data_IF_537017589006
#
_entry.id   IF_537017589006
#
_cell.length_a   1.000
_cell.length_b   1.000
_cell.length_c   1.000
_cell.angle_alpha   90.00
_cell.angle_beta   90.00
_cell.angle_gamma   90.00
#
_symmetry.space_group_name_H-M   'P 1'
#
loop_
_entity.id
_entity.type
_entity.pdbx_description
1 polymer ?
#
# COMPACT_ATOMS: atom_id res chain seq x y z
N UNK A 1 -3.63 23.26 -18.36
CA UNK A 1 -2.55 23.25 -17.24
C UNK A 1 -1.24 23.37 -17.90
N UNK A 2 -0.77 24.03 -17.63
CA UNK A 2 0.98 24.42 -17.93
C UNK A 2 1.48 23.27 -17.89
N UNK A 3 2.26 22.21 -18.88
CA UNK A 3 3.31 21.01 -17.83
C UNK A 3 4.21 21.07 -17.08
N UNK A 4 3.91 21.40 -15.79
CA UNK A 4 5.19 21.66 -15.27
C UNK A 4 6.47 20.61 -15.03
N UNK A 5 7.31 20.68 -15.54
CA UNK A 5 8.35 19.88 -15.62
C UNK A 5 8.62 18.64 -14.51
N UNK A 6 8.66 17.15 -14.72
CA UNK A 6 8.70 16.21 -14.14
C UNK A 6 10.04 16.86 -12.78
N UNK A 7 11.37 17.47 -13.36
CA UNK A 7 11.80 18.24 -12.38
C UNK A 7 11.41 19.02 -11.19
N UNK A 8 10.91 20.05 -11.77
CA UNK A 8 9.87 20.64 -10.82
C UNK A 8 9.11 20.32 -9.76
N UNK A 9 8.24 19.11 -10.58
CA UNK A 9 7.39 18.53 -9.64
C UNK A 9 8.51 17.84 -8.17
N UNK A 10 9.27 16.71 -8.51
CA UNK A 10 10.24 16.11 -7.81
C UNK A 10 10.98 17.10 -6.83
N UNK A 11 11.15 18.21 -7.36
CA UNK A 11 12.02 19.39 -6.34
C UNK A 11 11.14 19.89 -5.26
N UNK A 12 9.91 19.75 -5.70
CA UNK A 12 8.82 20.56 -5.14
C UNK A 12 8.36 19.72 -3.98
N UNK A 13 8.51 18.24 -3.74
CA UNK A 13 8.25 16.44 -3.20
C UNK A 13 9.61 17.06 -2.18
N UNK A 14 10.79 17.24 -2.40
CA UNK A 14 12.53 17.22 -1.41
C UNK A 14 11.79 18.27 -1.04
N UNK A 15 11.51 19.58 -1.03
CA UNK A 15 11.64 20.91 -0.29
C UNK A 15 10.54 20.96 0.30
N UNK A 16 9.34 20.20 0.20
CA UNK A 16 8.23 20.09 1.09
C UNK A 16 8.98 18.93 2.57
N UNK A 17 9.43 17.94 2.04
CA UNK A 17 10.05 16.94 3.09
C UNK A 17 10.47 17.52 3.75
N UNK A 18 12.19 18.22 3.26
CA UNK A 18 12.82 19.30 4.45
C UNK A 18 12.25 20.07 5.04
N UNK A 19 11.59 21.23 4.47
CA UNK A 19 10.08 22.13 5.31
C UNK A 19 9.82 21.25 6.24
N UNK A 20 9.12 19.93 6.52
CA UNK A 20 8.21 19.09 7.20
C UNK A 20 9.49 18.96 8.35
N UNK A 21 11.06 18.52 7.74
CA UNK A 21 11.99 18.26 8.75
C UNK A 21 12.28 19.74 9.69
N UNK A 22 12.73 20.63 8.82
CA UNK A 22 13.37 21.10 9.43
C UNK A 22 12.31 22.50 10.05
N UNK A 23 11.16 22.94 9.57
CA UNK A 23 10.26 23.60 9.84
C UNK A 23 8.57 22.85 11.04
N UNK A 24 8.18 21.74 10.69
CA UNK A 24 7.09 21.12 11.43
C UNK A 24 7.77 20.54 12.56
N UNK A 25 8.62 19.91 12.69
CA UNK A 25 8.97 18.89 13.84
C UNK A 25 9.68 19.84 14.58
N UNK A 26 9.76 20.82 14.70
CA UNK A 26 9.89 22.08 16.03
C UNK A 26 8.70 22.66 16.00
N UNK A 27 7.94 22.47 15.57
CA UNK A 27 6.49 23.04 16.41
C UNK A 27 5.96 21.96 16.85
N UNK A 28 5.02 22.41 18.16
CA UNK A 28 4.50 22.15 19.48
C UNK A 28 3.60 20.27 18.13
N UNK A 29 3.61 19.25 19.14
CA UNK A 29 2.66 18.02 18.77
C UNK A 29 1.44 18.44 18.72
N UNK A 30 0.64 18.03 17.65
CA UNK A 30 -1.04 18.24 17.48
C UNK A 30 -1.33 19.52 16.75
N UNK A 31 -2.14 20.10 16.72
CA UNK A 31 -2.91 20.96 16.05
C UNK A 31 -1.83 21.73 15.37
N UNK A 32 -0.84 22.10 15.74
CA UNK A 32 -0.15 23.33 15.80
C UNK A 32 0.75 22.65 13.88
N UNK A 33 1.72 21.48 14.74
CA UNK A 33 2.33 20.60 13.65
C UNK A 33 1.39 20.17 12.51
N UNK A 34 -0.04 19.94 12.90
CA UNK A 34 -0.86 19.93 11.67
C UNK A 34 -1.03 20.92 10.47
N UNK A 35 -0.97 21.86 11.04
CA UNK A 35 -2.10 23.12 10.26
C UNK A 35 -0.44 23.40 9.37
N UNK A 36 0.62 23.03 10.27
CA UNK A 36 2.14 23.58 9.24
C UNK A 36 1.85 22.45 7.65
N UNK A 37 1.70 21.22 8.65
CA UNK A 37 1.64 20.36 7.19
C UNK A 37 0.48 20.46 6.27
N UNK A 38 -0.51 21.16 6.56
CA UNK A 38 -1.58 21.02 5.87
C UNK A 38 -1.29 21.70 4.22
N UNK A 39 -0.26 22.69 3.60
CA UNK A 39 -0.05 22.75 2.59
C UNK A 39 1.01 21.79 1.81
N UNK A 40 1.18 20.91 2.95
CA UNK A 40 1.76 19.75 2.27
C UNK A 40 1.09 18.40 1.70
N UNK A 41 0.42 18.79 2.37
CA UNK A 41 -1.04 17.15 2.42
C UNK A 41 -2.08 17.67 1.05
N UNK A 42 -2.08 18.87 0.94
CA UNK A 42 -2.47 19.32 -0.83
C UNK A 42 -1.96 19.48 -1.74
N UNK A 43 -0.45 19.87 -1.58
CA UNK A 43 0.66 19.44 -2.43
C UNK A 43 0.95 17.99 -3.26
N UNK A 44 0.78 17.01 -2.09
CA UNK A 44 1.22 15.71 -2.16
C UNK A 44 -0.53 14.74 -2.98
N UNK A 45 -1.60 15.52 -2.87
CA UNK A 45 -2.71 15.13 -2.91
C UNK A 45 -2.75 15.60 -4.83
N UNK A 46 -2.15 16.54 -4.94
CA UNK A 46 -2.34 17.03 -6.03
C UNK A 46 -1.23 16.13 -7.27
N UNK A 47 -0.09 15.92 -6.60
CA UNK A 47 1.23 15.73 -7.06
C UNK A 47 1.15 14.60 -8.48
N UNK A 48 -0.05 13.32 -8.28
CA UNK A 48 0.04 12.22 -8.91
C UNK A 48 -0.81 12.81 -10.66
N UNK A 49 -1.39 13.63 -10.05
CA UNK A 49 -2.12 14.15 -11.25
C UNK A 49 -1.73 15.23 -12.21
N UNK A 50 -0.28 15.68 -12.09
CA UNK A 50 0.77 16.08 -12.67
C UNK A 50 1.22 14.99 -13.65
N UNK A 51 1.19 13.76 -13.22
CA UNK A 51 2.00 12.71 -14.26
C UNK A 51 0.64 12.37 -15.55
N UNK A 52 1.72 12.06 -16.75
CA UNK A 52 0.83 11.73 -17.99
C UNK A 52 1.04 10.31 -18.04
N UNK A 53 1.35 9.56 -17.37
CA UNK A 53 1.53 7.50 -17.19
C UNK A 53 0.89 7.55 -16.10
N UNK A 54 -0.39 6.32 -16.42
CA UNK A 54 -0.74 5.89 -15.49
C UNK A 54 -0.01 5.04 -14.78
N UNK A 55 1.02 4.31 -14.70
CA UNK A 55 1.60 3.90 -13.96
C UNK A 55 1.97 4.45 -12.93
N UNK A 56 3.16 5.64 -13.57
CA UNK A 56 3.43 6.84 -12.98
C UNK A 56 3.01 7.53 -11.47
N UNK A 57 1.36 7.59 -12.66
CA UNK A 57 0.31 8.26 -11.13
C UNK A 57 -0.02 7.04 -10.57
N UNK A 58 -0.06 5.80 -10.37
CA UNK A 58 -0.92 4.81 -9.85
C UNK A 58 1.11 5.11 -8.50
N UNK A 59 2.20 4.97 -8.83
CA UNK A 59 2.97 5.19 -7.90
C UNK A 59 3.34 6.16 -7.49
N UNK A 60 3.09 7.15 -7.86
CA UNK A 60 2.96 8.34 -7.14
C UNK A 60 1.95 8.74 -6.01
N UNK A 61 0.86 8.06 -6.61
CA UNK A 61 -0.42 8.06 -5.16
C UNK A 61 -0.21 7.27 -4.43
N UNK A 62 0.30 6.18 -4.54
CA UNK A 62 0.51 5.10 -3.52
C UNK A 62 1.47 5.68 -2.51
N UNK A 63 2.60 6.72 -2.87
CA UNK A 63 4.00 7.02 -2.17
C UNK A 63 3.52 8.31 -1.32
N UNK A 64 2.99 9.29 -2.30
CA UNK A 64 2.49 10.31 -1.48
C UNK A 64 1.26 10.41 -1.10
N UNK A 65 0.33 10.52 -1.98
CA UNK A 65 -1.04 11.31 -1.58
C UNK A 65 -1.31 10.30 -0.67
N UNK A 66 -1.49 9.01 -0.71
CA UNK A 66 -1.51 7.87 1.01
C UNK A 66 -0.35 8.00 1.66
N UNK A 67 0.84 7.37 1.29
CA UNK A 67 2.02 6.78 2.48
C UNK A 67 2.25 7.53 3.17
N UNK A 68 2.42 9.01 1.99
CA UNK A 68 3.42 10.12 2.73
C UNK A 68 2.45 11.07 3.75
N UNK A 69 1.45 11.53 3.29
CA UNK A 69 0.11 11.79 3.91
C UNK A 69 -0.33 11.36 4.81
N UNK A 70 -0.63 10.25 5.37
CA UNK A 70 -0.85 9.28 6.24
C UNK A 70 0.04 9.48 7.31
N UNK A 71 1.89 8.90 6.87
CA UNK A 71 2.33 9.26 7.74
C UNK A 71 2.68 10.74 8.65
N UNK A 72 2.89 11.84 7.90
CA UNK A 72 3.01 12.59 8.41
C UNK A 72 1.41 13.37 8.83
N UNK A 73 0.86 12.93 8.94
CA UNK A 73 -0.89 12.97 10.02
C UNK A 73 -0.51 12.18 11.14
N UNK A 74 0.33 11.04 11.02
CA UNK A 74 0.51 10.13 12.08
C UNK A 74 1.46 11.26 12.97
N UNK A 75 2.86 11.83 12.43
CA UNK A 75 3.83 12.48 12.70
C UNK A 75 3.05 13.73 13.51
N UNK A 76 1.93 14.26 12.63
CA UNK A 76 1.80 15.57 13.52
C UNK A 76 1.15 15.44 14.91
N UNK A 77 0.76 14.28 15.28
CA UNK A 77 0.09 13.52 16.55
C UNK A 77 1.30 12.79 17.61
N UNK A 78 2.31 13.16 16.92
CA UNK A 78 3.26 12.06 17.95
C UNK A 78 3.26 10.93 17.69
N UNK A 79 2.86 9.81 16.67
CA UNK A 79 2.60 8.72 16.06
C UNK A 79 3.11 7.91 15.10
N UNK A 80 3.78 6.63 15.10
CA UNK A 80 4.35 6.22 13.81
C UNK A 80 6.25 7.02 13.81
N UNK A 81 7.04 6.02 12.88
CA UNK A 81 8.65 6.17 13.54
C UNK A 81 9.13 7.10 12.55
N UNK A 82 8.34 8.21 12.23
CA UNK A 82 8.76 9.97 12.17
C UNK A 82 9.02 10.03 13.24
N UNK A 83 8.10 9.71 14.07
CA UNK A 83 7.64 10.78 15.60
C UNK A 83 9.36 9.78 16.59
N UNK A 84 9.99 9.04 16.17
CA UNK A 84 11.08 8.51 16.89
C UNK A 84 12.09 8.94 17.47
N UNK A 85 12.04 9.06 18.63
CA UNK A 85 13.43 10.17 19.12
C UNK A 85 14.99 9.10 19.02
N UNK A 86 14.47 7.88 18.54
CA UNK A 86 16.07 7.17 18.20
C UNK A 86 17.40 8.02 17.23
N UNK A 87 18.67 7.64 17.87
CA UNK A 87 19.43 8.80 17.08
C UNK A 87 19.76 8.24 15.50
N UNK A 88 19.36 7.27 14.96
CA UNK A 88 19.04 6.89 13.66
C UNK A 88 18.33 7.03 12.77
N UNK A 89 17.13 7.98 13.66
CA UNK A 89 15.64 7.99 12.37
C UNK A 89 16.08 9.78 12.78
N UNK A 90 17.37 10.49 13.07
CA UNK A 90 17.38 11.64 13.48
C UNK A 90 17.98 12.58 11.51
N UNK A 91 18.91 11.80 10.86
CA UNK A 91 18.96 12.11 10.30
C UNK A 91 17.88 13.26 8.73
N UNK A 92 18.15 13.97 8.21
CA UNK A 92 17.36 14.46 7.18
C UNK A 92 17.37 12.88 6.35
N UNK A 93 17.94 12.65 5.66
CA UNK A 93 17.67 11.58 4.59
C UNK A 93 16.61 10.28 5.28
N UNK A 94 17.62 10.03 6.42
CA UNK A 94 15.97 8.97 6.77
C UNK A 94 14.93 9.40 7.17
N UNK A 95 14.21 10.77 7.37
CA UNK A 95 13.37 11.11 8.10
C UNK A 95 12.48 11.07 6.24
N UNK A 96 13.16 11.76 5.21
CA UNK A 96 12.76 11.80 3.56
C UNK A 96 12.25 10.32 3.73
N UNK A 97 13.30 9.81 3.61
CA UNK A 97 13.20 8.39 3.23
C UNK A 97 11.66 7.63 3.89
N UNK A 98 12.30 7.86 5.12
CA UNK A 98 10.62 6.89 5.39
C UNK A 98 9.49 7.26 5.38
N UNK A 99 8.99 9.09 5.35
CA UNK A 99 8.63 9.83 4.61
C UNK A 99 7.49 9.32 3.19
N UNK A 100 8.79 9.40 2.53
CA UNK A 100 8.01 9.36 1.26
C UNK A 100 8.23 8.02 0.54
N UNK A 101 8.91 6.67 1.29
CA UNK A 101 8.97 5.39 0.56
C UNK A 101 8.36 4.65 1.29
N UNK A 102 7.35 3.33 0.68
CA UNK A 102 6.35 2.53 1.55
C UNK A 102 7.46 1.49 2.75
N UNK A 103 8.23 2.30 3.49
CA UNK A 103 8.87 1.63 4.09
C UNK A 103 8.47 0.88 5.64
N UNK A 104 8.97 0.43 6.35
CA UNK A 104 8.56 -0.34 7.43
C UNK A 104 9.58 -0.79 8.25
N UNK A 105 9.99 -0.26 9.59
CA UNK A 105 11.36 -0.43 10.39
C UNK A 105 10.99 -1.86 10.88
N UNK A 106 12.19 -3.08 10.58
CA UNK A 106 12.21 -4.20 11.42
C UNK A 106 11.68 -3.85 12.98
N UNK A 107 10.71 -4.54 13.48
CA UNK A 107 10.77 -4.59 15.29
C UNK A 107 11.86 -5.81 15.27
N UNK A 108 12.28 -5.57 16.59
CA UNK A 108 13.55 -6.32 16.76
C UNK A 108 12.85 -7.16 17.48
N UNK A 109 12.90 -8.42 17.18
CA UNK A 109 12.56 -9.97 18.26
C UNK A 109 11.76 -10.86 17.31
N UNK A 110 11.18 -10.74 15.83
CA UNK A 110 10.39 -11.61 15.29
C UNK A 110 11.20 -12.59 14.44
N UNK A 111 11.69 -13.68 14.67
CA UNK A 111 12.18 -14.52 13.92
C UNK A 111 10.96 -15.39 12.79
N UNK A 112 10.68 -14.72 11.71
CA UNK A 112 9.55 -15.27 10.71
C UNK A 112 10.15 -16.26 9.38
N UNK A 113 9.62 -17.56 9.73
CA UNK A 113 10.28 -18.27 9.00
C UNK A 113 9.16 -18.37 8.01
N UNK A 114 9.40 -17.66 6.91
CA UNK A 114 9.18 -17.90 5.90
C UNK A 114 9.09 -19.08 4.82
N UNK A 115 8.49 -19.75 4.72
CA UNK A 115 8.21 -21.12 3.74
C UNK A 115 8.90 -20.75 2.62
N UNK A 116 8.57 -19.39 1.55
CA UNK A 116 8.92 -19.35 0.08
C UNK A 116 9.48 -17.72 0.73
N UNK A 117 10.79 -18.35 1.10
CA UNK A 117 11.65 -16.89 0.51
C UNK A 117 12.09 -16.49 -1.08
N UNK A 118 11.13 -15.50 -1.28
CA UNK A 118 11.32 -15.39 -2.77
C UNK A 118 12.42 -14.12 -2.33
N UNK A 119 13.56 -13.78 -2.75
CA UNK A 119 14.49 -12.77 -3.01
C UNK A 119 13.97 -11.78 -4.25
N UNK A 120 14.03 -10.81 -3.67
CA UNK A 120 13.58 -9.22 -4.87
C UNK A 120 13.81 -9.81 -6.29
N UNK A 121 15.14 -10.54 -6.77
CA UNK A 121 15.37 -11.25 -8.06
C UNK A 121 14.75 -11.44 -8.51
N UNK A 122 13.71 -12.65 -7.56
CA UNK A 122 12.55 -13.93 -7.79
C UNK A 122 11.51 -13.19 -7.79
N UNK A 123 10.94 -12.36 -7.35
CA UNK A 123 9.69 -11.55 -7.59
C UNK A 123 9.97 -10.62 -8.76
N UNK A 124 10.84 -9.60 -9.39
CA UNK A 124 11.22 -9.06 -10.13
C UNK A 124 10.98 -10.65 -11.41
N UNK A 125 11.97 -11.64 -11.32
CA UNK A 125 11.86 -12.32 -12.32
C UNK A 125 9.83 -12.98 -12.41
N UNK A 126 9.69 -13.37 -11.50
CA UNK A 126 8.05 -13.68 -11.60
C UNK A 126 7.38 -13.01 -12.14
N UNK A 127 7.32 -11.66 -11.68
CA UNK A 127 6.72 -10.19 -12.28
C UNK A 127 6.45 -9.87 -13.83
N UNK A 128 7.93 -10.24 -14.39
CA UNK A 128 7.99 -10.25 -16.06
C UNK A 128 7.43 -11.37 -16.76
N UNK A 129 7.80 -12.55 -15.95
CA UNK A 129 7.20 -13.98 -16.74
C UNK A 129 5.71 -13.89 -16.95
N UNK A 130 5.16 -13.74 -15.97
CA UNK A 130 3.15 -12.79 -15.59
C UNK A 130 3.35 -12.21 -17.01
N UNK A 131 4.19 -10.94 -16.76
CA UNK A 131 3.25 -9.71 -17.44
C UNK A 131 3.37 -10.55 -19.12
N UNK A 132 4.74 -11.45 -19.53
CA UNK A 132 5.21 -12.13 -20.85
C UNK A 132 3.75 -12.84 -21.05
N UNK A 133 3.49 -13.47 -20.05
CA UNK A 133 2.53 -14.68 -20.13
C UNK A 133 0.73 -14.61 -20.19
N UNK A 134 0.58 -12.64 -20.10
CA UNK A 134 -0.31 -12.45 -19.81
C UNK A 134 0.09 -11.65 -21.25
N UNK A 135 0.98 -11.16 -21.85
CA UNK A 135 0.92 -10.37 -22.81
C UNK A 135 0.46 -11.52 -24.33
N UNK A 136 1.16 -12.95 -24.15
CA UNK A 136 0.99 -13.92 -25.08
C UNK A 136 -0.26 -14.57 -25.11
N UNK A 137 -0.93 -14.81 -23.88
CA UNK A 137 -2.12 -15.49 -24.11
C UNK A 137 -3.44 -15.02 -23.10
N UNK A 138 -3.44 -13.65 -23.09
CA UNK A 138 -4.49 -12.70 -22.42
C UNK A 138 -5.50 -12.78 -23.16
N UNK A 139 -5.10 -12.24 -24.29
CA UNK A 139 -6.60 -12.24 -25.20
C UNK A 139 -7.47 -13.38 -25.72
N UNK A 140 -6.68 -14.54 -25.53
CA UNK A 140 -7.62 -15.71 -25.77
C UNK A 140 -7.68 -16.43 -24.50
N UNK A 141 -7.78 -16.23 -23.20
CA UNK A 141 -7.63 -17.01 -21.82
C UNK A 141 -8.95 -16.94 -21.51
N UNK A 142 -9.43 -17.80 -20.50
CA UNK A 142 -10.83 -17.65 -20.01
C UNK A 142 -10.96 -16.46 -19.38
N UNK A 143 -11.80 -15.48 -19.14
CA UNK A 143 -12.02 -14.83 -18.23
C UNK A 143 -11.37 -14.33 -16.58
N UNK A 144 -12.06 -15.47 -16.02
CA UNK A 144 -11.99 -16.29 -14.85
C UNK A 144 -9.91 -16.24 -14.46
N UNK A 145 -9.27 -16.92 -15.40
CA UNK A 145 -7.72 -16.99 -15.57
C UNK A 145 -7.33 -15.52 -15.84
N UNK A 146 -7.53 -14.88 -16.71
CA UNK A 146 -7.18 -13.71 -16.67
C UNK A 146 -6.94 -12.70 -15.00
N UNK A 147 -8.59 -12.72 -14.23
CA UNK A 147 -8.54 -12.16 -12.91
C UNK A 147 -7.41 -12.87 -11.84
N UNK A 148 -7.22 -14.40 -11.90
CA UNK A 148 -6.17 -15.20 -11.15
C UNK A 148 -5.15 -14.22 -11.57
N UNK A 149 -4.53 -14.01 -12.80
CA UNK A 149 -3.32 -13.41 -13.37
C UNK A 149 -3.19 -12.45 -12.67
N UNK A 150 -4.38 -11.36 -12.88
CA UNK A 150 -4.38 -9.79 -12.04
C UNK A 150 -4.17 -9.92 -10.85
N UNK A 151 -4.80 -10.97 -10.08
CA UNK A 151 -4.25 -10.60 -8.90
C UNK A 151 -2.75 -11.30 -8.54
N UNK A 152 -2.15 -12.00 -9.25
CA UNK A 152 -1.20 -12.39 -8.69
C UNK A 152 -0.38 -10.83 -9.34
N UNK A 153 -0.58 -10.41 -10.60
CA UNK A 153 0.23 -9.25 -10.85
C UNK A 153 0.08 -7.99 -9.97
N UNK A 154 -0.77 -7.43 -9.27
CA UNK A 154 -1.33 -6.80 -8.72
C UNK A 154 0.19 -7.04 -7.08
N UNK A 155 0.01 -8.53 -6.15
CA UNK A 155 0.06 -9.02 -5.29
C UNK A 155 1.88 -8.80 -5.72
N UNK A 156 2.36 -9.29 -6.87
CA UNK A 156 4.07 -9.51 -7.15
C UNK A 156 4.47 -7.46 -7.99
N UNK A 157 3.38 -6.55 -7.94
CA UNK A 157 3.33 -5.41 -8.66
C UNK A 157 4.40 -4.90 -6.79
N UNK A 158 2.89 -4.62 -5.83
CA UNK A 158 3.28 -4.18 -4.65
C UNK A 158 4.82 -4.56 -3.84
N UNK A 159 4.69 -5.83 -4.02
CA UNK A 159 6.08 -6.39 -3.51
C UNK A 159 7.18 -6.37 -3.97
N UNK A 160 7.57 -6.37 -5.30
CA UNK A 160 8.47 -5.91 -6.27
C UNK A 160 8.66 -4.19 -5.72
N UNK A 161 7.63 -3.28 -5.80
CA UNK A 161 7.52 -2.16 -5.78
C UNK A 161 8.35 -1.51 -4.22
N UNK A 162 7.82 -2.07 -3.47
CA UNK A 162 8.20 -1.57 -1.51
C UNK A 162 9.39 -2.51 -1.83
N UNK A 163 9.94 -3.76 -2.18
CA UNK A 163 11.16 -4.37 -2.13
C UNK A 163 11.78 -3.57 -2.66
N UNK A 164 11.88 -3.12 -4.11
CA UNK A 164 13.02 -2.29 -4.39
C UNK A 164 13.11 -1.00 -3.30
N UNK A 165 12.07 -0.51 -3.07
CA UNK A 165 12.49 0.73 -2.23
C UNK A 165 12.79 0.72 -0.94
N UNK A 166 12.76 -0.54 -0.69
CA UNK A 166 13.71 -0.55 0.94
C UNK A 166 15.29 -1.73 0.25
N UNK A 167 15.41 -2.21 -0.63
CA UNK A 167 16.99 -2.10 -1.14
C UNK A 167 17.53 -0.50 -1.28
N UNK A 168 16.55 0.05 -2.14
CA UNK A 168 17.39 1.63 -2.33
C UNK A 168 17.91 2.24 -1.08
N UNK A 169 16.89 2.02 0.11
CA UNK A 169 16.83 2.70 1.54
C UNK A 169 18.32 1.91 2.45
N UNK A 170 18.39 0.34 2.25
CA UNK A 170 19.41 0.02 2.64
C UNK A 170 20.84 0.08 2.64
N UNK A 171 20.89 0.28 1.05
CA UNK A 171 22.59 1.03 0.67
C UNK A 171 22.05 2.57 0.74
N UNK A 172 21.29 3.27 0.94
CA UNK A 172 21.56 4.60 0.98
C UNK A 172 21.77 4.85 2.54
N UNK A 173 20.90 3.75 3.68
CA UNK A 173 20.36 4.50 5.11
C UNK A 173 21.66 3.11 5.95
N UNK A 174 21.91 1.95 5.38
CA UNK A 174 22.05 0.95 6.33
C UNK A 174 20.87 0.33 7.10
N UNK A 175 19.83 0.60 6.59
CA UNK A 175 18.75 0.23 7.57
C UNK A 175 18.23 -0.80 7.05
N UNK A 176 18.10 -2.14 7.76
CA UNK A 176 17.02 -3.51 7.28
C UNK A 176 15.85 -3.28 7.72
N UNK A 177 15.12 -3.44 6.93
CA UNK A 177 13.55 -3.15 6.62
C UNK A 177 12.71 -4.44 6.65
N UNK A 178 11.35 -4.84 6.71
CA UNK A 178 11.22 -5.48 6.94
C UNK A 178 9.90 -5.55 5.53
N UNK A 179 9.30 -7.23 5.36
CA UNK A 179 8.92 -6.93 3.87
C UNK A 179 7.54 -6.55 3.89
N UNK A 180 6.83 -6.51 2.74
CA UNK A 180 5.66 -5.97 3.10
C UNK A 180 4.58 -6.63 3.15
N UNK A 181 4.65 -8.28 2.83
CA UNK A 181 3.90 -9.26 2.82
C UNK A 181 4.26 -10.15 3.47
N UNK A 182 3.30 -11.14 4.48
CA UNK A 182 3.64 -12.51 4.89
C UNK A 182 3.09 -13.30 4.87
N UNK A 183 3.14 -13.87 3.16
CA UNK A 183 2.27 -15.53 2.85
C UNK A 183 1.03 -15.28 2.97
N UNK A 184 0.16 -14.15 2.23
CA UNK A 184 -0.66 -13.59 2.58
C UNK A 184 -2.40 -14.66 2.36
N UNK A 185 -1.74 -15.85 1.16
CA UNK A 185 -2.29 -16.92 1.17
C UNK A 185 -2.28 -18.31 1.81
N UNK A 186 -1.80 -17.94 3.02
CA UNK A 186 -1.79 -19.02 4.24
C UNK A 186 -2.81 -18.99 5.12
N UNK A 187 -3.55 -17.65 5.19
CA UNK A 187 -4.48 -16.53 6.15
C UNK A 187 -5.60 -18.08 6.51
N UNK A 188 -6.16 -18.08 7.99
CA UNK A 188 -6.99 -18.79 8.01
C UNK A 188 -8.15 -18.07 8.42
N UNK A 189 -8.14 -16.56 8.22
CA UNK A 189 -9.09 -15.50 8.94
C UNK A 189 -8.72 -14.72 8.33
N UNK A 190 -9.73 -13.54 7.99
CA UNK A 190 -9.90 -11.91 7.48
C UNK A 190 -9.03 -11.08 8.06
N UNK A 191 -9.26 -11.56 9.50
CA UNK A 191 -8.40 -10.39 10.79
C UNK A 191 -6.94 -11.25 10.40
N UNK A 192 -6.91 -12.17 10.14
CA UNK A 192 -4.98 -12.28 9.69
C UNK A 192 -4.73 -12.26 8.53
N UNK A 193 -5.21 -12.42 7.37
CA UNK A 193 -5.09 -11.83 5.89
C UNK A 193 -4.50 -10.31 6.03
N UNK A 194 -5.76 -9.44 6.00
CA UNK A 194 -5.49 -8.02 6.69
C UNK A 194 -5.08 -7.18 7.63
N UNK A 195 -4.81 -7.96 8.95
CA UNK A 195 -3.99 -7.47 10.17
C UNK A 195 -2.92 -8.07 10.05
N UNK A 196 -2.39 -8.79 9.45
CA UNK A 196 -1.36 -9.75 9.74
C UNK A 196 0.20 -10.10 8.58
N UNK A 197 -1.02 -10.32 7.37
CA UNK A 197 -0.34 -11.00 6.09
C UNK A 197 -0.12 -9.59 5.04
N UNK A 198 -1.39 -9.17 4.98
CA UNK A 198 -1.52 -8.32 3.11
C UNK A 198 -0.62 -6.89 3.72
N UNK A 199 0.19 -6.60 2.68
CA UNK A 199 0.17 -4.35 2.95
C UNK A 199 0.77 -4.33 4.10
N UNK A 200 1.65 -5.02 4.64
CA UNK A 200 1.96 -4.56 6.13
C UNK A 200 2.31 -3.06 6.16
N UNK A 201 2.56 -2.42 5.18
CA UNK A 201 3.64 -0.89 5.14
C UNK A 201 1.60 -0.37 5.27
N UNK A 202 0.75 -0.64 4.18
CA UNK A 202 -0.42 0.21 4.53
C UNK A 202 -0.94 -0.13 5.61
N UNK A 203 -0.90 -1.36 6.35
CA UNK A 203 -1.39 -1.63 7.21
C UNK A 203 -1.15 -0.80 8.75
N UNK A 204 0.32 -0.44 8.97
CA UNK A 204 1.07 0.31 9.55
C UNK A 204 0.63 1.59 9.70
N UNK A 205 0.54 1.98 8.23
CA UNK A 205 0.09 3.69 8.48
C UNK A 205 -0.96 3.72 8.56
N UNK A 206 -2.05 2.87 8.59
CA UNK A 206 -3.21 2.93 8.92
C UNK A 206 -3.37 2.86 10.51
N UNK A 207 -2.53 1.72 10.70
CA UNK A 207 -2.63 1.88 12.27
C UNK A 207 -2.39 2.84 13.27
N UNK A 208 -1.50 3.49 12.98
CA UNK A 208 -0.89 4.90 13.34
C UNK A 208 -1.75 5.99 13.14
N UNK A 209 -2.30 6.30 12.14
CA UNK A 209 -3.19 7.46 11.42
C UNK A 209 -4.66 7.48 11.73
N UNK A 210 -5.16 5.99 12.01
CA UNK A 210 -6.66 5.92 11.59
C UNK A 210 -6.80 5.09 13.57
N UNK A 211 -6.77 4.06 13.01
CA UNK A 211 -7.45 2.59 14.02
C UNK A 211 -6.65 2.68 15.26
N UNK A 212 -5.06 3.31 15.64
CA UNK A 212 -5.24 3.61 17.06
C UNK A 212 -5.86 5.08 17.91
N UNK A 213 -5.36 6.12 17.06
CA UNK A 213 -6.55 7.18 17.30
C UNK A 213 -7.68 6.87 17.63
N UNK A 214 -9.04 5.87 16.42
CA UNK A 214 -10.49 5.96 16.46
C UNK A 214 -10.29 5.01 17.46
N UNK A 215 -9.98 3.75 17.73
CA UNK A 215 -9.70 2.80 19.17
C UNK A 215 -9.75 4.09 20.47
N UNK A 216 -8.32 4.91 20.57
CA UNK A 216 -8.18 5.73 21.73
C UNK A 216 -9.57 6.45 22.18
N UNK A 217 -10.22 7.06 21.28
CA UNK A 217 -11.60 8.14 21.45
C UNK A 217 -13.16 7.46 21.43
N UNK A 218 -13.00 5.89 20.74
CA UNK A 218 -14.36 4.62 21.04
C UNK A 218 -13.68 4.00 22.41
N UNK A 219 -12.70 4.07 23.12
CA UNK A 219 -12.68 3.29 24.20
C UNK A 219 -13.41 4.64 25.50
N UNK A 220 -13.14 5.64 25.02
CA UNK A 220 -13.77 6.63 26.09
C UNK A 220 -15.62 6.59 26.31
N UNK A 221 -16.13 6.04 25.08
CA UNK A 221 -17.50 5.75 24.62
C UNK A 221 -18.19 4.80 24.72
N UNK A 222 -17.61 3.42 23.74
CA UNK A 222 -18.20 2.43 23.76
C UNK A 222 -17.60 1.02 25.07
N UNK A 223 -16.42 1.99 25.30
CA UNK A 223 -15.77 0.85 26.40
C UNK A 223 -14.77 -0.02 25.55
N UNK A 224 -13.20 -0.43 26.47
CA UNK A 224 -12.37 -0.95 25.36
C UNK A 224 -12.57 -2.16 24.32
N UNK A 225 -13.39 -3.31 24.96
CA UNK A 225 -13.67 -4.20 24.74
C UNK A 225 -14.90 -4.11 23.34
N UNK A 226 -14.99 -3.32 23.07
CA UNK A 226 -15.80 -3.09 21.88
C UNK A 226 -14.99 -1.84 20.77
N UNK A 227 -14.51 -0.98 21.43
CA UNK A 227 -13.64 0.26 20.58
C UNK A 227 -12.94 -0.40 19.12
N UNK A 228 -12.26 -1.39 19.15
CA UNK A 228 -11.99 -2.15 18.39
C UNK A 228 -12.55 -1.81 16.64
N UNK A 229 -14.07 -2.34 17.03
CA UNK A 229 -15.23 -2.65 16.08
C UNK A 229 -15.35 -1.13 15.14
N UNK A 230 -15.50 0.18 15.82
CA UNK A 230 -15.17 1.39 14.75
C UNK A 230 -14.22 1.83 14.14
N UNK A 231 -12.90 0.96 14.71
CA UNK A 231 -11.94 1.45 14.37
C UNK A 231 -11.26 0.53 12.86
N UNK A 232 -11.47 -0.77 13.07
CA UNK A 232 -11.76 -1.16 12.08
C UNK A 232 -12.71 -0.88 10.83
N UNK A 233 -14.11 -0.50 11.20
CA UNK A 233 -14.93 -0.16 10.63
C UNK A 233 -14.26 1.89 9.74
N UNK A 234 -13.67 2.44 10.70
CA UNK A 234 -13.10 3.56 10.03
C UNK A 234 -11.99 3.39 9.00
N UNK A 235 -11.07 2.13 9.10
CA UNK A 235 -9.76 2.09 8.59
C UNK A 235 -9.97 1.12 7.07
N UNK A 236 -11.05 0.59 7.34
CA UNK A 236 -11.29 -0.38 6.01
C UNK A 236 -12.07 0.95 5.18
N UNK A 237 -12.91 1.44 5.75
CA UNK A 237 -13.88 2.81 4.92
C UNK A 237 -12.69 3.90 4.14
N UNK A 238 -11.57 3.75 4.91
CA UNK A 238 -10.68 4.89 4.79
C UNK A 238 -9.55 4.39 3.64
N UNK A 239 -9.61 3.01 3.53
CA UNK A 239 -9.10 1.84 2.58
C UNK A 239 -9.84 1.67 1.19
N UNK A 240 -10.70 1.87 1.45
CA UNK A 240 -12.16 2.01 0.26
C UNK A 240 -12.03 3.24 -0.44
N UNK A 241 -12.19 4.14 0.27
CA UNK A 241 -12.00 5.60 -0.23
C UNK A 241 -10.42 5.26 -0.67
N UNK A 242 -9.44 5.30 -0.58
CA UNK A 242 -8.10 5.34 -1.00
C UNK A 242 -7.56 4.25 -2.49
N UNK A 243 -8.36 3.41 -2.52
CA UNK A 243 -8.56 2.73 -3.63
C UNK A 243 -9.64 3.29 -4.64
N UNK A 244 -10.88 3.91 -4.03
CA UNK A 244 -11.75 4.47 -5.05
C UNK A 244 -10.75 5.74 -6.25
N UNK A 245 -10.31 6.41 -4.79
CA UNK A 245 -8.99 7.88 -5.40
C UNK A 245 -8.17 7.55 -6.15
N UNK A 246 -7.92 5.81 -6.26
CA UNK A 246 -6.19 5.57 -7.20
C UNK A 246 -6.87 5.64 -8.33
N UNK A 247 -8.20 4.52 -8.68
CA UNK A 247 -9.43 4.55 -9.56
C UNK A 247 -9.33 5.67 -10.51
N UNK A 248 -10.19 6.40 -9.54
CA UNK A 248 -10.24 8.01 -10.20
C UNK A 248 -8.97 8.90 -10.66
N UNK A 249 -7.92 8.60 -10.13
CA UNK A 249 -6.40 9.31 -10.57
C UNK A 249 -6.04 8.78 -11.98
N UNK A 250 -5.58 7.34 -11.77
CA UNK A 250 -5.28 6.60 -13.26
C UNK A 250 -6.48 6.71 -14.10
N UNK A 251 -7.24 6.46 -14.31
CA UNK A 251 -7.94 6.42 -14.92
C UNK A 251 -9.20 7.74 -15.49
N UNK A 252 -8.71 8.75 -14.54
CA UNK A 252 -9.94 9.71 -15.00
C UNK A 252 -11.15 9.65 -14.96
N UNK A 253 -11.96 8.73 -14.25
CA UNK A 253 -13.04 8.21 -14.81
C UNK A 253 -14.46 8.60 -13.26
N UNK A 254 -15.37 8.72 -13.31
CA UNK A 254 -16.01 9.40 -12.10
C UNK A 254 -15.85 7.76 -11.52
N UNK A 255 -15.23 7.77 -9.84
CA UNK A 255 -15.90 6.93 -8.87
C UNK A 255 -17.00 6.15 -8.83
N UNK A 256 -16.89 4.34 -9.36
CA UNK A 256 -17.60 3.57 -9.24
C UNK A 256 -18.61 2.82 -7.87
N UNK A 257 -17.35 3.80 -6.68
CA UNK A 257 -17.97 2.48 -4.89
C UNK A 257 -17.90 1.73 -5.06
N UNK A 258 -17.09 0.90 -6.15
CA UNK A 258 -17.48 -0.64 -6.08
C UNK A 258 -16.00 -1.19 -5.15
N UNK A 259 -14.94 -0.53 -5.52
CA UNK A 259 -13.91 -0.95 -4.27
C UNK A 259 -13.91 0.04 -3.20
N UNK A 260 -14.46 0.76 -2.70
CA UNK A 260 -14.86 1.27 -1.34
C UNK A 260 -16.36 -0.12 -0.75
N UNK A 261 -17.44 -0.75 -1.38
CA UNK A 261 -17.89 -1.32 -1.01
C UNK A 261 -17.22 -2.56 -0.84
N UNK A 262 -16.45 -3.39 -1.61
CA UNK A 262 -15.54 -4.19 -1.12
C UNK A 262 -14.74 -4.25 -0.24
N UNK A 263 -14.26 -2.96 0.36
CA UNK A 263 -13.48 -2.84 1.32
C UNK A 263 -14.73 -2.72 2.75
N UNK A 264 -15.63 -2.11 2.64
CA UNK A 264 -16.74 -2.11 3.67
C UNK A 264 -17.26 -3.68 3.83
N UNK A 265 -17.39 -4.14 2.76
CA UNK A 265 -17.61 -5.72 3.19
C UNK A 265 -16.57 -5.91 4.01
N UNK A 266 -15.50 -6.24 3.39
CA UNK A 266 -14.18 -7.18 4.32
C UNK A 266 -14.10 -6.32 5.80
N UNK A 267 -14.64 -5.33 5.95
CA UNK A 267 -14.90 -4.65 7.56
C UNK A 267 -15.54 -5.02 8.09
N UNK A 268 -16.54 -5.50 7.59
CA UNK A 268 -17.95 -5.52 8.02
C UNK A 268 -17.58 -7.00 9.06
N UNK A 269 -16.96 -8.49 7.63
CA UNK A 269 -16.67 -9.53 8.34
C UNK A 269 -15.44 -9.40 9.05
N UNK A 270 -14.36 -8.56 9.05
CA UNK A 270 -13.38 -9.10 9.86
C UNK A 270 -13.89 -8.20 11.22
N UNK A 271 -15.05 -7.34 11.45
CA UNK A 271 -15.70 -6.47 12.83
C UNK A 271 -16.69 -8.08 12.97
N UNK A 272 -17.14 -8.30 12.06
CA UNK A 272 -18.10 -10.13 13.20
C UNK A 272 -17.14 -11.20 13.53
N UNK A 273 -16.18 -11.20 12.90
CA UNK A 273 -15.14 -12.19 13.32
C UNK A 273 -14.77 -11.77 14.55
N UNK A 274 -14.10 -10.85 14.90
CA UNK A 274 -13.81 -10.07 16.40
C UNK A 274 -15.11 -10.01 17.33
N UNK A 275 -16.42 -9.65 16.64
CA UNK A 275 -17.44 -9.46 17.90
C UNK A 275 -17.91 -11.45 18.63
N UNK A 276 -17.82 -11.82 17.52
CA UNK A 276 -17.94 -13.41 18.06
C UNK A 276 -16.86 -14.03 18.84
N UNK A 277 -15.45 -13.70 18.18
CA UNK A 277 -14.22 -13.76 19.67
C UNK A 277 -14.53 -13.29 20.71
N UNK A 278 -15.30 -12.19 20.87
CA UNK A 278 -15.01 -11.51 21.95
C UNK A 278 -16.55 -12.05 22.69
N UNK A 279 -17.71 -12.26 21.84
CA UNK A 279 -18.56 -12.99 22.77
C UNK A 279 -18.81 -14.41 23.24
N UNK A 280 -18.13 -15.68 22.11
CA UNK A 280 -17.64 -16.20 22.72
C UNK A 280 -16.13 -16.86 23.55
N UNK A 281 -16.01 -15.56 24.20
CA UNK A 281 -14.18 -15.91 24.52
C UNK A 281 -13.26 -16.67 23.87
N UNK A 282 -12.98 -16.57 22.70
CA UNK A 282 -12.39 -17.41 22.29
C UNK A 282 -13.02 -17.24 20.51
N UNK A 283 -12.12 -17.98 19.74
CA UNK A 283 -12.43 -18.38 18.03
C UNK A 283 -12.53 -19.60 18.11
N UNK A 284 -13.91 -19.83 17.23
CA UNK A 284 -14.02 -21.42 16.80
C UNK A 284 -13.08 -22.41 16.03
N UNK A 285 -12.21 -22.89 16.74
CA UNK A 285 -11.22 -23.38 15.78
C UNK A 285 -11.76 -24.40 14.46
N UNK A 286 -12.06 -23.65 13.29
CA UNK A 286 -11.93 -24.39 12.30
C UNK A 286 -11.09 -24.76 11.76
N UNK A 287 -10.40 -26.49 11.44
CA UNK A 287 -9.27 -27.06 10.69
C UNK A 287 -8.79 -25.98 9.85
N UNK A 288 -6.99 -25.92 9.46
CA UNK A 288 -6.49 -24.59 8.91
C UNK A 288 -7.07 -25.14 7.20
N UNK A 289 -6.96 -26.72 7.09
CA UNK A 289 -6.98 -27.39 5.70
C UNK A 289 -9.05 -26.16 5.09
N UNK A 290 -9.52 -26.07 6.13
CA UNK A 290 -10.88 -25.73 5.90
C UNK A 290 -11.02 -23.86 5.82
N UNK A 291 -10.85 -23.66 6.82
CA UNK A 291 -10.18 -22.07 7.23
C UNK A 291 -9.58 -20.94 6.23
N UNK A 292 -8.12 -21.67 5.56
CA UNK A 292 -7.48 -21.61 4.71
C UNK A 292 -8.07 -21.09 3.66
N UNK A 293 -8.50 -22.46 2.62
CA UNK A 293 -9.39 -22.06 1.43
C UNK A 293 -10.48 -21.14 1.39
N UNK A 294 -11.44 -21.44 2.97
CA UNK A 294 -12.72 -20.47 2.84
C UNK A 294 -12.04 -18.91 2.69
N UNK A 295 -11.20 -19.14 3.61
CA UNK A 295 -10.48 -17.41 3.29
C UNK A 295 -10.11 -17.22 2.50
N UNK A 296 -9.59 -17.39 1.63
CA UNK A 296 -8.62 -17.16 0.91
C UNK A 296 -9.72 -16.87 -0.74
N UNK A 297 -11.00 -17.77 -0.28
CA UNK A 297 -11.53 -18.49 -1.60
C UNK A 297 -12.72 -16.92 -1.51
N UNK A 298 -13.01 -16.45 -0.15
CA UNK A 298 -13.47 -15.24 0.13
C UNK A 298 -13.29 -13.70 -0.66
N UNK A 299 -11.74 -13.79 0.14
CA UNK A 299 -11.02 -12.56 -0.83
C UNK A 299 -11.05 -12.66 -2.01
N UNK A 300 -11.01 -13.72 -3.01
CA UNK A 300 -10.63 -14.01 -4.70
C UNK A 300 -12.06 -14.03 -5.01
N UNK A 301 -13.05 -14.40 -4.64
CA UNK A 301 -14.44 -14.19 -5.20
C UNK A 301 -14.85 -12.59 -5.35
N UNK A 302 -14.31 -12.25 -3.82
CA UNK A 302 -14.81 -10.17 -3.98
C UNK A 302 -13.90 -9.48 -4.68
N UNK A 303 -12.63 -10.08 -4.52
CA UNK A 303 -11.78 -9.83 -5.73
C UNK A 303 -12.41 -9.38 -6.70
N UNK A 304 -13.10 -10.14 -7.72
CA UNK A 304 -13.30 -10.73 -8.49
C UNK A 304 -14.77 -10.03 -9.08
N UNK A 305 -15.67 -9.86 -7.89
CA UNK A 305 -16.68 -9.73 -8.08
C UNK A 305 -16.45 -7.87 -7.80
N UNK A 306 -15.65 -7.07 -7.17
CA UNK A 306 -16.07 -5.91 -6.91
C UNK A 306 -14.52 -4.76 -6.86
N UNK A 307 -13.71 -5.61 -6.75
CA UNK A 307 -12.17 -4.73 -6.99
C UNK A 307 -11.40 -5.01 -8.05
N UNK A 308 -11.96 -5.74 -9.46
CA UNK A 308 -11.28 -5.51 -10.87
C UNK A 308 -12.26 -4.74 -11.77
N UNK A 309 -13.42 -5.01 -11.74
CA UNK A 309 -14.14 -4.76 -12.74
C UNK A 309 -14.46 -3.38 -12.93
N UNK A 310 -13.95 -2.21 -11.62
CA UNK A 310 -13.79 -0.73 -12.01
C UNK A 310 -12.58 -0.58 -13.27
N UNK A 311 -11.36 -1.19 -12.90
CA UNK A 311 -10.45 -1.05 -13.20
C UNK A 311 -10.19 -1.68 -14.87
N UNK A 312 -11.06 -2.97 -14.90
CA UNK A 312 -11.65 -3.07 -16.43
C UNK A 312 -12.37 -2.67 -17.30
N UNK A 313 -13.35 -2.01 -16.49
CA UNK A 313 -14.07 -0.99 -17.00
C UNK A 313 -13.41 0.51 -17.66
N UNK A 314 -13.05 0.53 -16.58
CA UNK A 314 -12.12 2.07 -16.43
C UNK A 314 -10.63 1.97 -17.99
N UNK A 315 -11.02 0.82 -18.28
CA UNK A 315 -9.53 0.62 -19.14
C UNK A 315 -7.92 0.87 -18.15
N UNK A 316 -7.69 1.06 -16.97
CA UNK A 316 -6.88 1.25 -16.19
C UNK A 316 -5.92 0.34 -16.35
N UNK A 317 -6.40 -1.29 -15.81
CA UNK A 317 -5.35 -2.36 -16.37
C UNK A 317 -4.88 -2.01 -17.65
N UNK A 318 -5.27 -1.95 -18.51
CA UNK A 318 -4.98 -1.64 -20.02
C UNK A 318 -3.95 -0.97 -20.36
N UNK A 319 -4.22 0.49 -19.86
CA UNK A 319 -3.42 1.72 -19.51
C UNK A 319 -1.80 1.36 -19.09
N UNK A 320 -2.15 0.92 -17.61
CA UNK A 320 -0.96 0.10 -16.68
C UNK A 320 -0.10 -1.06 -18.12
N UNK A 321 -0.33 -1.57 -18.63
CA UNK A 321 -0.25 -2.77 -19.07
C UNK A 321 0.42 -2.40 -20.52
N UNK A 322 0.17 -1.79 -21.59
CA UNK A 322 0.75 -1.25 -22.36
C UNK A 322 2.50 -0.28 -22.20
N UNK A 323 1.67 0.21 -20.85
CA UNK A 323 3.28 1.18 -20.52
C UNK A 323 4.04 0.45 -20.18
N UNK A 324 3.53 -0.64 -19.02
CA UNK A 324 4.66 -1.70 -18.72
C UNK A 324 5.46 -2.50 -19.89
N UNK A 325 4.17 -2.61 -20.82
CA UNK A 325 5.34 -3.48 -22.36
C UNK A 325 6.13 -2.36 -22.84
N UNK A 326 5.56 -1.20 -22.75
CA UNK A 326 6.96 -0.41 -23.15
C UNK A 326 8.48 -0.45 -22.76
N UNK A 327 8.21 0.21 -21.29
CA UNK A 327 9.32 0.34 -20.22
C UNK A 327 10.11 -1.39 -20.62
N UNK A 328 9.71 -2.64 -20.30
CA UNK A 328 10.29 -3.58 -20.64
C UNK A 328 11.19 -3.76 -22.04
N UNK A 329 10.89 -3.56 -22.99
CA UNK A 329 11.14 -3.76 -24.45
C UNK A 329 11.85 -2.30 -25.04
N UNK A 330 11.91 -1.11 -23.94
CA UNK A 330 12.87 -0.22 -23.43
C UNK A 330 14.10 -0.54 -23.02
N UNK A 331 14.08 -1.70 -21.65
CA UNK A 331 15.57 -1.82 -21.07
C UNK A 331 15.57 -2.87 -22.07
N UNK A 332 14.92 -3.75 -22.97
CA UNK A 332 15.73 -5.05 -23.83
C UNK A 332 16.25 -4.45 -24.95
N UNK A 333 16.23 -3.31 -25.22
CA UNK A 333 16.91 -3.22 -26.44
C UNK A 333 17.97 -2.36 -26.20
N UNK A 334 17.82 -1.47 -25.03
CA UNK A 334 18.99 -1.06 -24.59
C UNK A 334 20.17 -1.82 -23.96
N UNK A 335 19.21 -2.98 -23.19
CA UNK A 335 20.24 -4.35 -22.71
C UNK A 335 20.89 -5.08 -24.24
N UNK A 336 20.62 -4.96 -25.23
CA UNK A 336 20.56 -5.64 -26.22
C UNK A 336 22.26 -4.39 -26.76
N UNK A 337 21.69 -3.47 -27.07
CA UNK A 337 22.82 -2.32 -27.21
C UNK A 337 24.07 -2.08 -26.38
N UNK A 338 23.74 -2.55 -25.34
CA UNK A 338 25.01 -2.25 -24.44
C UNK A 338 26.07 -3.86 -24.63
N UNK A 339 25.17 -5.12 -24.90
CA UNK A 339 25.86 -6.35 -24.92
C UNK A 339 26.35 -6.52 -26.21
N UNK A 340 25.48 -5.98 -27.46
CA UNK A 340 26.60 -5.87 -28.72
C UNK A 340 27.68 -5.35 -29.43
N UNK A 341 27.66 -3.57 -28.09
CA UNK A 341 29.00 -2.88 -28.00
C UNK A 341 30.23 -3.23 -27.49
N UNK A 342 29.93 -4.35 -26.52
CA UNK A 342 30.83 -5.13 -25.92
C UNK A 342 31.58 -6.03 -26.86
#
# INVERSE_FOLDING_TARGET
MEKISLTHVWFLVLASLVYCYFVSANLPKGIFRFISLTPVFGLFTVFPLLHSSAFCTAVAFFFFTWLSNFKLLAFSFDRGPLSSSSPAYRSLLTFIAMASLPLRLKKKNVNRSKILRLNLAAEIAGFAGLLQLIFRYGDGAHQNLVLIWYSLLVFLMVDVLVGVSGFAVRVLTGLDLDPPSDEPYLSCSLREFWGRRWNLTVTNTFRFSVYDPVRELSAAVIGGAWAPLPAMMATFALSGLMHELLVFYVARARPSWEMTAFFLLHGVCVAAEYATEQAWGGTPRLPRAVSGPLTVGFVVGTTFWLFFPPLIRSGADKMVLEELKTYIQFIHNHWRSLVIAN
#
